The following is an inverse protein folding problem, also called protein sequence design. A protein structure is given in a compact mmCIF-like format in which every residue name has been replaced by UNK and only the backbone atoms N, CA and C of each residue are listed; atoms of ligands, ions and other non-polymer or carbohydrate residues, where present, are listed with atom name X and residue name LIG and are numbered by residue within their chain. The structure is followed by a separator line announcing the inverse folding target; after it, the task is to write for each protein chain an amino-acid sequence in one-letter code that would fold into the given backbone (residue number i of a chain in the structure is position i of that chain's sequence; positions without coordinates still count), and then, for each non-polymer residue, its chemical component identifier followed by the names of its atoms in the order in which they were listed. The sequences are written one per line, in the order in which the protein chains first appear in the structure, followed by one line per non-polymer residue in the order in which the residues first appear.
data_IF_253190938050
#
_entry.id   IF_253190938050
#
_cell.length_a   1.000
_cell.length_b   1.000
_cell.length_c   1.000
_cell.angle_alpha   90.00
_cell.angle_beta   90.00
_cell.angle_gamma   90.00
#
_symmetry.space_group_name_H-M   'P 1'
#
loop_
_entity.id
_entity.type
_entity.pdbx_description
1 polymer ?
#
# COMPACT_ATOMS: atom_id res chain seq x y z
N UNK A 1 -15.58 -14.99 12.34
CA UNK A 1 -15.27 -13.85 11.50
C UNK A 1 -15.86 -14.42 10.52
N UNK A 2 -16.82 -14.53 10.02
CA UNK A 2 -17.71 -14.98 8.74
C UNK A 2 -17.96 -13.80 7.31
N UNK A 3 -16.75 -13.51 7.49
CA UNK A 3 -16.47 -12.61 5.92
C UNK A 3 -15.93 -13.44 5.05
N UNK A 4 -17.05 -12.84 3.85
CA UNK A 4 -17.52 -13.44 2.80
C UNK A 4 -15.94 -13.11 1.50
N UNK A 5 -15.14 -13.85 1.24
CA UNK A 5 -13.73 -13.38 0.40
C UNK A 5 -14.04 -13.43 -0.53
N UNK A 6 -15.20 -14.02 -1.30
CA UNK A 6 -15.28 -13.76 -3.00
C UNK A 6 -16.01 -12.90 -3.30
N UNK A 7 -15.49 -12.62 -4.05
CA UNK A 7 -15.64 -11.03 -5.21
C UNK A 7 -16.78 -11.89 -6.09
N UNK A 8 -18.20 -11.68 -6.37
CA UNK A 8 -19.08 -12.27 -7.04
C UNK A 8 -20.01 -11.39 -7.43
N UNK A 9 -21.14 -11.57 -8.35
CA UNK A 9 -22.57 -11.17 -8.80
C UNK A 9 -23.13 -10.54 -7.23
N UNK A 10 -23.14 -11.18 -6.34
CA UNK A 10 -23.76 -11.13 -4.95
C UNK A 10 -23.43 -9.99 -4.35
N UNK A 11 -22.22 -9.26 -4.61
CA UNK A 11 -22.15 -7.75 -4.13
C UNK A 11 -22.79 -6.81 -4.49
N UNK A 12 -23.60 -7.28 -5.21
CA UNK A 12 -24.55 -5.91 -5.88
C UNK A 12 -26.39 -6.44 -6.00
N UNK A 13 -26.65 -5.65 -5.39
CA UNK A 13 -28.55 -5.77 -4.79
C UNK A 13 -28.94 -4.91 -6.14
N UNK A 14 -30.62 -6.00 -6.65
CA UNK A 14 -30.86 -5.70 -7.82
C UNK A 14 -30.35 -5.41 -9.27
N UNK A 15 -30.59 -5.02 -10.15
CA UNK A 15 -30.13 -5.36 -11.47
C UNK A 15 -28.79 -5.12 -11.69
N UNK A 16 -28.17 -5.55 -13.06
CA UNK A 16 -26.78 -5.54 -13.51
C UNK A 16 -27.06 -4.14 -14.29
N UNK A 17 -26.18 -3.44 -14.95
CA UNK A 17 -26.20 -2.49 -15.62
C UNK A 17 -25.74 -3.39 -17.23
N UNK A 18 -25.17 -4.23 -16.93
CA UNK A 18 -25.25 -5.35 -17.91
C UNK A 18 -25.12 -6.50 -17.95
N UNK A 19 -26.47 -7.45 -18.14
CA UNK A 19 -26.16 -8.32 -17.50
C UNK A 19 -25.87 -9.54 -18.74
N UNK A 20 -25.62 -9.37 -20.19
CA UNK A 20 -24.65 -9.98 -20.96
C UNK A 20 -23.44 -9.78 -20.85
N UNK A 21 -22.80 -8.74 -20.37
CA UNK A 21 -21.01 -9.49 -19.82
C UNK A 21 -21.33 -8.33 -18.51
N UNK A 22 -21.15 -9.59 -17.72
CA UNK A 22 -20.38 -9.18 -16.36
C UNK A 22 -19.09 -8.97 -16.51
N UNK A 23 -18.60 -7.52 -15.82
CA UNK A 23 -17.22 -6.84 -15.45
C UNK A 23 -17.74 -6.38 -14.19
N UNK A 24 -17.29 -7.66 -13.23
CA UNK A 24 -16.66 -7.13 -11.57
C UNK A 24 -16.48 -5.29 -11.40
N UNK A 25 -15.71 -5.02 -11.93
CA UNK A 25 -15.50 -3.33 -11.61
C UNK A 25 -16.13 -2.19 -12.11
N UNK A 26 -16.68 -2.36 -13.12
CA UNK A 26 -17.79 -1.70 -13.61
C UNK A 26 -19.08 -1.82 -13.13
N UNK A 27 -19.68 -3.24 -12.63
CA UNK A 27 -20.91 -3.22 -12.02
C UNK A 27 -20.82 -2.88 -10.60
N UNK A 28 -19.91 -2.83 -9.84
CA UNK A 28 -19.36 -2.40 -8.47
C UNK A 28 -19.66 -1.49 -8.25
N UNK A 29 -18.71 -0.46 -9.00
CA UNK A 29 -18.87 1.01 -9.16
C UNK A 29 -19.83 1.55 -9.25
N UNK A 30 -20.79 1.40 -10.41
CA UNK A 30 -22.19 1.29 -10.88
C UNK A 30 -23.07 1.24 -9.54
N UNK A 31 -22.83 0.28 -8.71
CA UNK A 31 -23.65 -0.34 -8.01
C UNK A 31 -23.49 1.06 -6.75
N UNK A 32 -22.00 0.87 -6.31
CA UNK A 32 -21.61 1.63 -5.57
C UNK A 32 -21.89 3.33 -5.50
N UNK A 33 -22.01 3.70 -6.49
CA UNK A 33 -23.13 5.01 -7.49
C UNK A 33 -24.35 5.54 -6.66
N UNK A 34 -25.00 4.26 -7.12
CA UNK A 34 -26.37 4.52 -6.76
C UNK A 34 -26.85 3.66 -5.36
N UNK A 35 -25.69 3.69 -4.43
CA UNK A 35 -26.17 3.10 -2.92
C UNK A 35 -26.18 1.55 -3.51
N UNK A 36 -25.89 0.20 -4.06
CA UNK A 36 -26.09 -0.92 -3.77
C UNK A 36 -25.64 -1.92 -3.67
N UNK A 37 -24.40 -1.65 -3.25
CA UNK A 37 -23.37 -2.53 -2.56
C UNK A 37 -24.15 -3.66 -1.49
N UNK A 38 -23.85 -5.19 -1.64
CA UNK A 38 -24.26 -5.80 -0.25
C UNK A 38 -23.70 -4.99 0.80
N UNK A 39 -24.70 -5.05 1.85
CA UNK A 39 -24.97 -4.71 3.19
C UNK A 39 -23.47 -4.74 4.02
N UNK A 40 -22.46 -5.83 3.51
CA UNK A 40 -21.24 -6.10 4.28
C UNK A 40 -20.54 -5.60 3.69
N UNK A 41 -20.48 -4.99 2.53
CA UNK A 41 -19.55 -4.15 1.74
C UNK A 41 -19.71 -2.66 2.26
N UNK A 42 -20.77 -2.29 2.00
CA UNK A 42 -21.56 -1.14 2.76
C UNK A 42 -20.65 -0.71 4.13
N UNK A 43 -20.83 -1.96 5.21
CA UNK A 43 -20.80 -1.85 6.79
C UNK A 43 -18.74 -1.78 6.66
N UNK A 44 -18.00 -2.30 5.84
CA UNK A 44 -16.71 -2.30 5.61
C UNK A 44 -16.15 -0.84 5.57
N UNK A 45 -16.73 -0.46 4.00
CA UNK A 45 -16.68 0.73 3.74
C UNK A 45 -16.72 1.95 4.34
N UNK A 46 -17.99 2.28 4.93
CA UNK A 46 -18.22 3.08 6.03
C UNK A 46 -16.78 3.35 7.30
N UNK A 47 -16.05 1.97 7.93
CA UNK A 47 -15.25 1.36 8.89
C UNK A 47 -13.95 2.52 8.38
N UNK A 48 -14.00 2.16 7.13
CA UNK A 48 -12.76 2.68 6.04
C UNK A 48 -13.11 4.47 5.97
N UNK A 49 -13.95 4.56 5.75
CA UNK A 49 -14.31 6.32 5.68
C UNK A 49 -14.38 7.05 7.38
N UNK A 50 -14.98 6.60 8.23
CA UNK A 50 -14.50 6.86 9.90
C UNK A 50 -12.95 6.71 10.01
N UNK A 51 -12.23 6.30 9.88
CA UNK A 51 -10.89 5.51 9.77
C UNK A 51 -9.72 6.46 9.61
N UNK A 52 -9.17 7.14 10.43
CA UNK A 52 -8.09 8.31 10.48
C UNK A 52 -6.47 7.32 10.01
N UNK A 53 -6.59 6.01 10.65
CA UNK A 53 -5.63 5.08 10.88
C UNK A 53 -6.28 3.35 10.83
N UNK A 54 -5.66 2.86 9.65
CA UNK A 54 -5.65 1.83 9.62
C UNK A 54 -4.44 0.96 9.35
N UNK A 55 -4.85 -0.31 10.31
CA UNK A 55 -3.69 -1.49 10.72
C UNK A 55 -4.40 -3.17 10.11
N UNK A 56 -3.53 -3.38 9.13
CA UNK A 56 -3.52 -4.67 8.35
C UNK A 56 -3.34 -5.71 9.26
N UNK A 57 -3.64 -6.47 10.28
CA UNK A 57 -2.92 -7.03 10.77
C UNK A 57 -3.10 -8.78 10.51
N UNK A 58 -2.22 -9.25 10.38
CA UNK A 58 -2.01 -10.71 9.52
C UNK A 58 -0.74 -11.34 9.98
N UNK A 59 -1.09 -13.21 9.76
CA UNK A 59 -0.06 -13.97 9.43
C UNK A 59 0.44 -13.41 8.29
N UNK A 60 1.63 -13.55 7.88
CA UNK A 60 2.45 -13.31 6.82
C UNK A 60 2.32 -14.92 5.82
N UNK A 61 0.84 -15.41 4.87
CA UNK A 61 0.83 -16.46 4.14
C UNK A 61 1.82 -16.16 2.56
N UNK A 62 1.83 -16.82 1.88
CA UNK A 62 2.42 -17.18 0.71
C UNK A 62 3.25 -16.15 0.64
N UNK A 63 3.99 -15.67 1.08
CA UNK A 63 4.47 -13.94 0.70
C UNK A 63 3.53 -12.90 0.47
N UNK A 64 2.23 -12.91 0.96
CA UNK A 64 1.64 -11.88 1.05
C UNK A 64 0.50 -12.04 2.37
N UNK A 65 -0.76 -11.28 2.20
CA UNK A 65 -2.02 -11.52 3.21
C UNK A 65 -2.54 -12.70 2.45
N UNK A 66 -3.23 -13.31 4.59
CA UNK A 66 -4.08 -14.50 3.80
C UNK A 66 -5.47 -14.00 3.07
N UNK A 67 -6.05 -14.82 2.03
CA UNK A 67 -6.99 -15.33 1.22
C UNK A 67 -8.02 -14.21 1.80
N UNK A 68 -8.53 -14.61 3.31
CA UNK A 68 -9.50 -13.89 3.53
C UNK A 68 -9.34 -12.13 3.60
N UNK A 69 -8.18 -11.88 3.82
CA UNK A 69 -7.71 -10.44 3.44
C UNK A 69 -7.59 -10.03 2.67
N UNK A 70 -7.12 -10.71 1.53
CA UNK A 70 -7.23 -10.16 0.04
C UNK A 70 -8.18 -10.04 -0.45
N UNK A 71 -9.48 -11.43 -0.44
CA UNK A 71 -10.46 -11.11 -0.56
C UNK A 71 -11.28 -9.94 -0.45
N UNK A 72 -11.08 -9.48 1.33
CA UNK A 72 -11.64 -8.04 1.65
C UNK A 72 -10.99 -6.57 0.94
N UNK A 73 -10.16 -6.74 0.61
CA UNK A 73 -8.99 -6.16 0.21
C UNK A 73 -10.23 -5.72 -1.59
N UNK A 74 -10.88 -7.15 -2.32
CA UNK A 74 -10.78 -7.27 -3.60
C UNK A 74 -12.40 -6.43 -3.44
N UNK A 75 -13.32 -6.88 -2.06
CA UNK A 75 -14.68 -6.41 -2.28
C UNK A 75 -14.75 -5.10 -1.61
N UNK A 76 -13.99 -4.74 -0.74
CA UNK A 76 -14.26 -3.55 -0.05
C UNK A 76 -13.52 -2.19 -0.74
N UNK A 77 -12.27 -2.46 -1.87
CA UNK A 77 -11.58 -1.32 -2.07
C UNK A 77 -12.24 -1.29 -3.52
N UNK A 78 -13.55 -1.09 -3.87
CA UNK A 78 -14.38 -0.74 -5.11
C UNK A 78 -13.82 0.42 -5.60
N UNK A 79 -13.67 0.36 -7.34
CA UNK A 79 -13.63 1.62 -8.22
C UNK A 79 -15.20 2.61 -7.84
N UNK A 80 -14.79 3.53 -7.83
CA UNK A 80 -15.36 4.84 -7.24
C UNK A 80 -15.41 5.35 -5.88
N UNK A 81 -14.92 3.74 -4.79
CA UNK A 81 -14.94 4.19 -3.50
C UNK A 81 -13.67 4.82 -3.19
N UNK A 82 -12.85 3.53 -3.34
CA UNK A 82 -10.85 3.72 -2.95
C UNK A 82 -10.39 4.05 -4.15
N UNK A 83 -10.48 4.42 -5.55
CA UNK A 83 -9.79 4.77 -6.52
C UNK A 83 -10.68 5.08 -7.35
N UNK A 84 -10.47 6.04 -8.77
CA UNK A 84 -10.65 5.93 -9.71
C UNK A 84 -9.49 5.71 -10.26
N UNK A 85 -10.08 6.25 -12.32
CA UNK A 85 -8.76 6.48 -12.70
C UNK A 85 -8.07 8.00 -12.55
N UNK A 86 -8.60 8.78 -12.28
CA UNK A 86 -7.59 10.57 -11.93
C UNK A 86 -7.59 10.70 -10.90
N UNK A 87 -8.35 9.13 -10.18
CA UNK A 87 -7.26 9.42 -8.07
C UNK A 87 -7.00 8.47 -8.13
N UNK A 88 -5.17 7.93 -8.55
CA UNK A 88 -4.78 7.20 -8.02
C UNK A 88 -3.70 8.32 -6.92
N UNK A 89 -2.46 6.69 -6.36
CA UNK A 89 -1.30 6.68 -5.32
C UNK A 89 -1.38 8.12 -4.84
N UNK A 90 -0.32 9.03 -4.99
CA UNK A 90 -0.88 10.38 -4.22
C UNK A 90 -2.12 11.31 -4.35
N UNK A 91 -2.05 11.14 -5.41
CA UNK A 91 -3.93 12.09 -6.16
C UNK A 91 -5.11 11.04 -5.42
N UNK A 92 -4.97 9.69 -4.72
CA UNK A 92 -5.87 8.91 -4.51
C UNK A 92 -7.09 9.34 -2.99
N UNK A 93 -8.01 8.25 -3.13
CA UNK A 93 -9.06 9.18 -2.19
C UNK A 93 -8.63 9.10 -1.03
N UNK A 94 -7.62 8.38 -0.65
CA UNK A 94 -7.15 7.95 0.74
C UNK A 94 -5.96 8.75 1.18
N UNK A 95 -5.63 9.95 0.16
CA UNK A 95 -4.34 10.98 0.57
C UNK A 95 -3.94 11.38 1.85
N UNK A 96 -5.13 11.72 2.59
CA UNK A 96 -5.53 12.07 4.00
C UNK A 96 -5.39 11.02 5.14
N UNK A 97 -5.58 10.15 4.92
CA UNK A 97 -5.45 8.73 5.98
C UNK A 97 -4.20 7.86 5.91
N UNK A 98 -3.94 7.52 6.74
CA UNK A 98 -2.53 6.21 7.21
C UNK A 98 -3.05 5.02 7.04
N UNK A 99 -2.19 4.21 6.70
CA UNK A 99 -2.52 2.41 6.53
C UNK A 99 -0.78 1.81 6.84
N UNK A 100 -1.26 1.14 7.80
CA UNK A 100 0.01 0.14 8.08
C UNK A 100 -0.33 -1.60 8.06
N UNK A 101 1.15 -2.29 7.49
CA UNK A 101 1.06 -3.38 7.40
C UNK A 101 1.69 -3.79 8.50
N UNK A 102 0.94 -4.68 9.66
CA UNK A 102 1.51 -5.17 11.06
C UNK A 102 1.13 -6.89 10.90
N UNK A 103 2.53 -7.32 10.87
CA UNK A 103 2.12 -9.04 10.58
C UNK A 103 3.12 -9.98 11.41
N UNK A 104 2.94 -11.13 11.36
CA UNK A 104 3.85 -12.53 12.12
C UNK A 104 4.65 -12.71 10.67
N UNK A 105 5.46 -13.49 10.87
CA UNK A 105 6.41 -14.31 9.74
C UNK A 105 6.26 -15.53 10.48
N UNK A 106 6.35 -17.24 10.08
CA UNK A 106 7.18 -17.55 10.28
C UNK A 106 8.79 -17.85 10.61
N UNK A 107 9.72 -17.44 9.46
CA UNK A 107 10.66 -16.94 9.19
C UNK A 107 11.71 -16.43 10.06
N UNK A 108 12.79 -16.14 10.20
CA UNK A 108 13.80 -15.26 10.97
C UNK A 108 13.68 -14.07 10.31
N UNK A 109 14.29 -12.75 10.45
CA UNK A 109 14.86 -12.07 9.86
C UNK A 109 15.86 -11.99 9.01
N UNK A 110 16.69 -12.63 9.33
CA UNK A 110 17.97 -13.12 8.22
C UNK A 110 17.26 -13.83 7.04
N UNK A 111 16.67 -14.53 7.09
CA UNK A 111 16.00 -15.22 5.85
C UNK A 111 15.44 -13.73 4.73
N UNK A 112 15.11 -12.69 5.25
CA UNK A 112 14.78 -11.79 4.59
C UNK A 112 15.25 -11.21 4.24
N UNK A 113 16.64 -11.14 4.64
CA UNK A 113 17.85 -10.29 4.47
C UNK A 113 17.70 -10.57 2.71
N UNK A 114 19.05 -9.23 1.89
CA UNK A 114 18.92 -9.47 0.23
C UNK A 114 19.78 -10.48 0.40
N UNK A 115 20.66 -11.11 1.01
CA UNK A 115 21.41 -12.32 0.73
C UNK A 115 20.55 -13.63 1.52
N UNK A 116 19.05 -13.78 1.77
CA UNK A 116 18.27 -14.47 2.78
C UNK A 116 17.58 -15.28 1.70
N UNK A 117 17.34 -16.62 1.67
CA UNK A 117 17.06 -17.45 1.06
C UNK A 117 15.37 -17.20 0.40
N UNK A 118 15.14 -16.31 1.42
CA UNK A 118 13.54 -15.71 0.52
C UNK A 118 13.97 -14.81 0.21
N UNK A 119 14.80 -13.98 0.05
CA UNK A 119 14.95 -12.81 -0.99
C UNK A 119 14.76 -11.24 0.08
N UNK A 120 14.95 -10.33 -0.22
CA UNK A 120 14.49 -8.97 0.08
C UNK A 120 13.33 -8.54 0.51
N UNK A 121 13.06 -8.20 2.17
CA UNK A 121 11.24 -7.83 1.91
C UNK A 121 10.75 -7.15 1.90
N UNK A 122 11.77 -5.95 1.28
CA UNK A 122 11.01 -4.57 0.62
C UNK A 122 10.49 -5.00 -0.91
N UNK A 123 10.92 -5.90 -1.59
CA UNK A 123 10.37 -6.65 -2.89
C UNK A 123 9.48 -7.47 -2.77
N UNK A 124 9.15 -7.98 -1.35
CA UNK A 124 7.66 -8.63 -1.17
C UNK A 124 6.61 -7.73 -0.36
N UNK A 125 6.89 -6.69 -0.03
CA UNK A 125 5.46 -5.89 0.91
C UNK A 125 5.15 -4.44 -0.66
N UNK A 126 6.32 -4.84 -1.58
CA UNK A 126 6.34 -3.69 -2.57
C UNK A 126 4.69 -3.98 -3.27
N UNK A 127 4.11 -5.30 -3.74
CA UNK A 127 2.69 -5.00 -3.91
C UNK A 127 1.74 -4.78 -3.21
N UNK A 128 1.33 -4.80 -1.96
CA UNK A 128 0.94 -4.44 -1.23
C UNK A 128 0.73 -3.33 -0.61
N UNK A 129 1.80 -2.71 -0.51
CA UNK A 129 2.28 -1.39 0.13
C UNK A 129 1.75 -0.66 -1.17
N UNK A 130 2.83 -0.29 -2.16
CA UNK A 130 2.10 0.86 -3.58
C UNK A 130 0.86 0.00 -4.74
N UNK A 131 1.18 -1.35 -4.79
CA UNK A 131 0.05 -1.43 -5.25
C UNK A 131 -1.49 -1.86 -4.84
N UNK A 132 -1.60 -1.59 -3.25
CA UNK A 132 -2.92 -1.73 -2.86
C UNK A 132 -3.06 -0.68 -2.29
N UNK A 133 -2.30 -0.42 -1.43
CA UNK A 133 -2.48 0.58 -0.01
C UNK A 133 -2.11 2.53 -0.89
N UNK A 134 -1.00 2.45 -0.92
CA UNK A 134 -0.55 4.20 -2.18
C UNK A 134 -1.45 4.31 -3.20
N UNK A 135 -2.00 3.09 -3.78
CA UNK A 135 -2.29 3.40 -5.41
C UNK A 135 -4.32 3.77 -4.92
N UNK A 136 -4.55 3.20 -3.62
CA UNK A 136 -6.28 4.05 -3.15
C UNK A 136 -5.86 5.59 -2.46
N UNK A 137 -4.39 6.09 -2.57
CA UNK A 137 -4.20 7.23 -1.53
C UNK A 137 -3.33 7.15 -0.34
N UNK A 138 -3.57 6.06 0.10
CA UNK A 138 -2.84 5.75 1.70
C UNK A 138 -1.62 6.55 1.63
N UNK A 139 -1.26 7.18 3.06
CA UNK A 139 -0.14 7.71 3.53
C UNK A 139 0.83 6.18 4.27
N UNK A 140 1.35 5.07 3.59
CA UNK A 140 1.63 3.83 3.98
C UNK A 140 2.78 4.37 5.22
N UNK A 141 2.21 3.64 6.08
CA UNK A 141 3.47 3.84 7.37
C UNK A 141 4.42 2.49 7.61
N UNK A 142 5.59 2.84 7.80
CA UNK A 142 6.74 2.04 8.06
C UNK A 142 5.35 0.39 8.67
N UNK A 143 5.98 -0.84 8.17
CA UNK A 143 5.37 -1.98 8.62
C UNK A 143 5.87 -1.96 10.24
N UNK A 144 4.92 -3.33 10.67
CA UNK A 144 5.32 -3.67 11.89
C UNK A 144 5.05 -5.29 11.89
N UNK A 145 6.91 -5.96 11.96
CA UNK A 145 7.19 -6.67 11.33
C UNK A 145 7.47 -8.02 12.85
N UNK A 146 6.84 -8.80 13.13
CA UNK A 146 7.12 -9.98 14.43
C UNK A 146 7.92 -11.46 13.70
N UNK A 147 8.81 -11.11 13.89
CA UNK A 147 9.66 -12.05 12.98
C UNK A 147 9.88 -13.25 13.89
N UNK A 148 9.43 -14.49 13.08
CA UNK A 148 9.52 -15.79 14.04
C UNK A 148 8.41 -15.95 15.66
N UNK A 149 7.73 -15.24 15.87
CA UNK A 149 7.10 -15.45 17.39
C UNK A 149 7.06 -16.95 17.86
N UNK A 150 6.70 -17.90 16.46
CA UNK A 150 6.60 -19.43 17.29
C UNK A 150 7.36 -20.15 17.57
N UNK A 151 8.82 -19.72 16.92
CA UNK A 151 9.94 -20.06 17.76
C UNK A 151 10.94 -18.76 18.76
N UNK A 152 10.20 -18.03 19.51
CA UNK A 152 10.42 -17.11 20.34
C UNK A 152 10.29 -17.78 21.57
N UNK A 153 11.06 -17.39 22.50
CA UNK A 153 11.28 -17.41 23.88
C UNK A 153 9.37 -16.47 24.88
N UNK A 154 8.69 -16.90 25.88
CA UNK A 154 7.37 -16.15 25.83
C UNK A 154 8.10 -14.83 26.35
N UNK A 155 9.56 -14.34 26.99
CA UNK A 155 9.91 -13.22 27.43
C UNK A 155 9.88 -12.21 26.13
N UNK A 156 10.91 -12.82 24.80
CA UNK A 156 10.77 -11.87 23.84
C UNK A 156 9.29 -11.73 23.05
N UNK A 157 8.70 -12.56 22.84
CA UNK A 157 7.36 -12.26 22.39
C UNK A 157 6.35 -11.43 23.52
N UNK A 158 6.55 -11.22 24.98
CA UNK A 158 6.19 -10.51 25.66
C UNK A 158 6.60 -9.11 25.06
N UNK A 159 8.06 -8.60 24.86
CA UNK A 159 8.35 -7.99 24.25
C UNK A 159 8.09 -7.28 23.02
N UNK A 160 8.12 -8.16 22.18
CA UNK A 160 7.24 -7.69 20.74
C UNK A 160 6.06 -7.19 21.10
N UNK A 161 5.14 -7.71 21.74
CA UNK A 161 3.82 -7.02 22.44
C UNK A 161 4.26 -5.31 22.83
N UNK A 162 5.28 -5.48 23.89
CA UNK A 162 5.18 -4.10 24.55
C UNK A 162 6.14 -2.89 23.65
N UNK A 163 6.96 -3.22 22.64
CA UNK A 163 7.37 -2.44 21.79
C UNK A 163 6.59 -1.90 20.90
N UNK A 164 5.50 -3.13 20.54
CA UNK A 164 4.17 -2.23 19.39
C UNK A 164 3.20 -1.56 20.39
N UNK A 165 2.82 -2.41 21.71
CA UNK A 165 2.09 -0.66 22.67
C UNK A 165 2.56 0.60 22.60
N UNK A 166 3.86 0.45 22.61
CA UNK A 166 4.57 1.60 22.64
C UNK A 166 4.93 2.13 21.50
N UNK A 167 4.89 1.70 20.58
CA UNK A 167 5.08 2.19 19.11
C UNK A 167 3.46 2.94 18.61
N UNK A 168 2.49 2.20 18.97
CA UNK A 168 0.96 2.51 18.64
C UNK A 168 0.69 4.20 19.33
N UNK A 169 1.71 4.67 20.16
CA UNK A 169 1.20 5.73 20.99
C UNK A 169 1.68 7.33 20.58
N UNK A 170 2.66 6.90 19.51
CA UNK A 170 2.79 7.75 18.28
C UNK A 170 2.72 8.02 17.29
N UNK A 171 2.22 6.76 16.87
CA UNK A 171 2.12 5.60 15.10
C UNK A 171 1.75 7.02 14.52
N UNK A 172 0.16 7.92 14.68
CA UNK A 172 -0.37 9.07 13.96
C UNK A 172 0.92 10.22 13.80
N UNK A 173 1.60 10.40 14.22
CA UNK A 173 2.71 11.68 14.31
C UNK A 173 4.49 10.62 13.38
N UNK A 174 3.60 9.51 12.71
CA UNK A 174 5.18 9.04 12.24
C UNK A 174 5.31 9.16 10.89
N UNK A 175 6.51 9.83 10.03
CA UNK A 175 6.39 9.77 8.93
C UNK A 175 6.19 8.84 7.82
N UNK A 176 5.53 8.71 6.83
CA UNK A 176 5.12 7.63 5.81
C UNK A 176 6.47 7.22 4.97
N UNK A 177 6.37 5.80 4.82
CA UNK A 177 7.73 5.56 3.63
C UNK A 177 7.60 6.48 2.41
N UNK A 178 8.05 6.24 1.33
CA UNK A 178 8.18 7.22 0.12
C UNK A 178 8.01 6.29 -0.98
N UNK A 179 6.77 6.65 -2.06
CA UNK A 179 7.03 6.05 -3.38
C UNK A 179 7.12 7.35 -4.24
N UNK A 180 7.42 7.10 -5.02
CA UNK A 180 7.28 8.24 -6.38
C UNK A 180 6.17 8.69 -7.04
N UNK A 181 6.02 9.78 -6.63
CA UNK A 181 4.91 10.39 -6.98
C UNK A 181 4.17 10.59 -8.52
N UNK A 182 2.80 10.74 -8.12
CA UNK A 182 2.49 10.85 -9.91
C UNK A 182 2.95 11.69 -10.43
N UNK A 183 3.31 12.84 -10.45
CA UNK A 183 4.04 13.96 -10.85
C UNK A 183 5.06 13.72 -11.46
N UNK A 184 5.88 12.55 -11.32
CA UNK A 184 6.68 12.17 -12.30
C UNK A 184 6.37 11.24 -13.56
N UNK A 185 5.70 11.23 -13.71
CA UNK A 185 4.78 10.70 -14.71
C UNK A 185 4.07 11.05 -15.95
N UNK A 186 3.99 10.85 -16.69
CA UNK A 186 2.72 11.29 -18.14
C UNK A 186 1.67 10.36 -17.85
N UNK A 187 0.30 10.88 -17.02
CA UNK A 187 -0.51 10.00 -16.91
C UNK A 187 -2.08 9.73 -17.77
N UNK A 188 -1.65 9.56 -18.82
CA UNK A 188 -2.31 9.45 -20.23
C UNK A 188 -2.19 8.10 -20.55
N UNK A 189 -2.71 8.09 -21.36
CA UNK A 189 -2.63 7.07 -22.66
C UNK A 189 -2.12 6.84 -23.36
N UNK A 190 -2.06 8.13 -24.27
CA UNK A 190 -0.62 8.48 -25.03
C UNK A 190 0.61 8.88 -24.91
N UNK A 191 0.73 9.22 -23.27
CA UNK A 191 2.09 8.48 -22.60
C UNK A 191 2.73 7.35 -21.98
N UNK A 192 1.59 6.63 -21.84
CA UNK A 192 1.67 4.99 -21.98
C UNK A 192 1.88 5.02 -19.86
N UNK A 193 1.59 6.42 -18.86
CA UNK A 193 2.07 5.97 -17.89
C UNK A 193 2.99 5.62 -17.14
N UNK A 194 4.36 6.20 -18.42
CA UNK A 194 5.62 6.44 -18.09
C UNK A 194 6.25 7.41 -17.52
N UNK A 195 7.51 7.18 -16.72
CA UNK A 195 8.24 8.43 -16.18
C UNK A 195 8.72 9.40 -17.50
N UNK A 196 8.26 10.79 -16.70
CA UNK A 196 8.72 11.87 -17.90
C UNK A 196 9.86 11.88 -18.37
N UNK A 197 10.63 12.21 -19.38
CA UNK A 197 12.01 12.12 -19.87
C UNK A 197 12.87 12.71 -18.89
N UNK A 198 12.17 14.05 -18.65
CA UNK A 198 12.97 14.93 -17.48
C UNK A 198 12.94 14.51 -16.20
N UNK A 199 12.49 13.75 -15.62
CA UNK A 199 12.58 12.73 -14.25
C UNK A 199 13.72 11.79 -14.46
N UNK A 200 13.83 10.69 -15.69
CA UNK A 200 14.48 9.69 -15.51
C UNK A 200 15.97 10.13 -16.39
N UNK A 201 16.04 11.61 -17.14
CA UNK A 201 17.53 12.16 -17.19
C UNK A 201 18.10 12.72 -15.46
N UNK A 202 17.23 13.38 -14.91
CA UNK A 202 17.49 13.30 -13.48
C UNK A 202 18.00 11.80 -12.63
N UNK A 203 17.25 11.43 -12.68
CA UNK A 203 17.59 10.00 -12.15
C UNK A 203 18.94 9.09 -12.40
N UNK A 204 19.62 9.65 -13.37
CA UNK A 204 20.50 9.08 -14.11
C UNK A 204 21.99 8.76 -13.05
N UNK A 205 22.43 10.10 -13.07
CA UNK A 205 23.43 10.28 -11.61
C UNK A 205 22.77 10.13 -10.12
N UNK A 206 22.02 9.51 -9.77
CA UNK A 206 21.55 8.81 -8.99
C UNK A 206 22.01 6.92 -8.25
N UNK A 207 22.32 6.88 -7.34
CA UNK A 207 23.21 5.32 -7.00
C UNK A 207 21.75 4.42 -6.73
N UNK A 208 20.89 4.96 -6.68
CA UNK A 208 20.06 3.68 -6.47
C UNK A 208 19.13 4.18 -7.52
N UNK A 209 17.58 3.24 -7.63
CA UNK A 209 16.40 3.61 -8.09
C UNK A 209 15.65 4.89 -7.27
N UNK A 210 14.46 4.75 -8.19
CA UNK A 210 13.67 5.98 -7.34
C UNK A 210 12.60 5.06 -6.03
N UNK A 211 12.88 3.79 -6.21
CA UNK A 211 11.55 2.81 -5.27
C UNK A 211 12.35 1.47 -5.49
N UNK A 212 11.73 0.88 -4.52
CA UNK A 212 11.52 -1.14 -5.02
C UNK A 212 11.01 -1.08 -6.27
N UNK A 213 9.75 -0.77 -6.90
CA UNK A 213 9.20 -1.07 -8.20
C UNK A 213 10.14 -0.22 -9.10
N UNK A 214 10.28 1.00 -9.06
CA UNK A 214 10.51 2.01 -9.66
C UNK A 214 12.09 1.81 -9.91
N UNK A 215 12.83 0.90 -9.61
CA UNK A 215 13.89 0.57 -9.65
C UNK A 215 15.19 1.19 -10.86
N UNK A 216 14.60 0.84 -11.77
CA UNK A 216 14.94 1.75 -13.16
C UNK A 216 16.15 1.20 -13.75
N UNK A 217 16.33 -0.15 -13.14
CA UNK A 217 17.68 -1.35 -13.69
C UNK A 217 19.26 -0.76 -12.46
N UNK A 218 18.53 -0.37 -11.83
CA UNK A 218 19.85 0.01 -10.76
C UNK A 218 19.44 -0.70 -9.35
N UNK A 219 20.46 -0.69 -8.44
CA UNK A 219 20.22 -1.41 -7.02
C UNK A 219 19.01 -0.76 -6.29
N UNK A 220 18.58 -1.44 -5.52
CA UNK A 220 17.34 -0.75 -4.72
C UNK A 220 17.71 0.41 -3.99
N UNK A 221 16.91 1.07 -3.57
CA UNK A 221 17.15 2.18 -2.09
C UNK A 221 17.35 1.40 -1.02
N UNK A 222 18.16 1.33 0.06
CA UNK A 222 18.06 0.45 1.12
C UNK A 222 16.77 0.71 2.17
N UNK A 223 16.19 -0.03 2.62
CA UNK A 223 14.92 -0.07 3.41
C UNK A 223 13.67 0.52 3.19
N UNK A 224 13.49 0.86 1.47
CA UNK A 224 12.57 1.67 1.04
C UNK A 224 11.12 1.22 1.55
N UNK A 225 10.62 0.11 1.67
CA UNK A 225 9.00 -0.19 2.05
C UNK A 225 9.40 -0.49 3.61
N UNK A 226 10.60 -0.81 3.99
CA UNK A 226 10.52 -1.17 5.80
C UNK A 226 11.07 0.29 6.68
N UNK A 227 11.62 1.28 6.31
CA UNK A 227 11.99 2.50 6.95
C UNK A 227 11.79 3.70 6.05
N UNK A 228 10.99 4.81 7.15
CA UNK A 228 10.77 6.20 6.50
C UNK A 228 11.88 6.68 6.53
N UNK A 229 12.28 7.68 5.50
CA UNK A 229 13.19 8.60 5.19
C UNK A 229 13.77 9.52 7.10
N UNK A 230 14.93 9.10 6.90
CA UNK A 230 15.65 10.67 8.24
C UNK A 230 14.74 11.57 8.27
N UNK A 231 14.68 12.32 9.59
CA UNK A 231 13.67 13.45 9.90
C UNK A 231 14.52 14.64 8.95
N UNK A 232 15.58 14.59 8.94
CA UNK A 232 16.71 15.93 8.06
C UNK A 232 18.10 15.02 7.12
N UNK A 233 17.52 15.38 5.36
CA UNK A 233 17.66 15.94 4.33
C UNK A 233 16.79 16.87 3.78
N UNK A 234 17.56 18.20 4.14
CA UNK A 234 16.72 19.34 2.66
C UNK A 234 17.11 19.17 1.86
N UNK A 235 16.21 18.24 0.97
CA UNK A 235 16.03 18.62 -0.62
C UNK A 235 17.26 19.75 -1.02
N UNK A 236 18.30 19.84 -1.61
CA UNK A 236 18.87 21.18 -1.63
C UNK A 236 18.23 21.81 -2.91
N UNK A 237 16.92 22.76 -2.62
CA UNK A 237 16.50 23.54 -3.59
C UNK A 237 17.52 24.07 -4.22
N UNK A 238 17.60 23.92 -5.42
CA UNK A 238 19.13 24.96 -6.40
C UNK A 238 18.32 26.09 -6.00
N UNK A 239 18.49 26.92 -4.94
CA UNK A 239 18.42 28.86 -5.15
C UNK A 239 19.70 28.83 -5.98
N UNK A 240 19.50 29.36 -7.24
CA UNK A 240 20.59 29.79 -7.89
C UNK A 240 19.98 30.84 -8.93
N UNK A 241 19.32 32.02 -8.99
CA UNK A 241 19.25 33.08 -9.97
C UNK A 241 20.61 33.29 -10.53
N UNK A 242 20.36 33.68 -11.47
CA UNK A 242 21.54 34.99 -11.75
C UNK A 242 20.78 36.18 -12.58
N UNK A 243 21.09 37.60 -12.36
CA UNK A 243 20.80 38.52 -11.98
C UNK A 243 21.04 38.72 -13.83
N UNK A 244 20.75 38.69 -14.86
CA UNK A 244 20.92 40.39 -15.91
C UNK A 244 19.59 41.20 -15.64
#
# INVERSE_FOLDING_TARGET
MDFRANATRDDIIGDLKNSELFQYGEETMHAWMEGRLSDDIVAEQRKVEEAELIIFQFPLYWFSVPAVMKGWMDRVLTQGFAFSLEKIYNNGVFKDKKAMLSFTTGATQSMFQPDGINGDINVTLWPLQNGTLHFCGFQVLAPQIFWSPAHSPAAVRAAMLEGWRQRLKGLLAEKPLTFAPCEFFDLSFQGGFQLRPEVREQQQSQPYGLTTGHHLGKPLPPDNQTRAPPTDEATPHSQNHPCV
#
